data_IF_127309048805
#
_entry.id   IF_127309048805
#
_cell.length_a   1.000
_cell.length_b   1.000
_cell.length_c   1.000
_cell.angle_alpha   90.00
_cell.angle_beta   90.00
_cell.angle_gamma   90.00
#
_symmetry.space_group_name_H-M   'P 1'
#
loop_
_entity.id
_entity.type
_entity.pdbx_description
1 polymer ?
#
# COMPACT_ATOMS: atom_id res chain seq x y z
N UNK A 1 -26.51 11.81 25.71
CA UNK A 1 -25.49 10.56 24.96
C UNK A 1 -24.67 11.13 23.90
N UNK A 2 -23.35 10.55 24.06
CA UNK A 2 -22.67 11.07 22.28
C UNK A 2 -22.79 10.51 21.41
N UNK A 3 -23.57 11.38 20.28
CA UNK A 3 -23.71 10.78 19.39
C UNK A 3 -22.57 10.27 18.45
N UNK A 4 -22.39 9.12 17.82
CA UNK A 4 -21.64 8.14 17.03
C UNK A 4 -21.23 8.40 15.98
N UNK A 5 -22.22 9.16 15.45
CA UNK A 5 -22.05 9.99 13.61
C UNK A 5 -21.43 11.08 13.92
N UNK A 6 -21.14 12.01 15.38
CA UNK A 6 -20.70 13.24 15.32
C UNK A 6 -19.15 12.68 15.35
N UNK A 7 -19.00 11.49 16.20
CA UNK A 7 -17.60 11.01 16.72
C UNK A 7 -16.72 10.48 15.50
N UNK A 8 -17.38 9.92 14.79
CA UNK A 8 -16.83 9.58 13.00
C UNK A 8 -16.47 10.84 12.32
N UNK A 9 -17.07 11.76 12.40
CA UNK A 9 -17.49 13.46 11.67
C UNK A 9 -15.53 13.75 12.43
N UNK A 10 -16.00 13.59 13.48
CA UNK A 10 -14.50 14.27 14.37
C UNK A 10 -13.18 13.08 13.89
N UNK A 11 -13.60 11.93 13.51
CA UNK A 11 -12.38 11.00 13.75
C UNK A 11 -11.83 11.10 12.14
N UNK A 12 -12.32 11.30 11.02
CA UNK A 12 -11.82 11.63 9.61
C UNK A 12 -10.76 13.48 9.68
N UNK A 13 -12.31 14.05 10.34
CA UNK A 13 -11.20 15.01 10.23
C UNK A 13 -9.63 15.16 10.89
N UNK A 14 -9.83 14.47 12.09
CA UNK A 14 -8.77 14.33 12.87
C UNK A 14 -7.51 13.65 12.19
N UNK A 15 -7.78 12.44 11.26
CA UNK A 15 -7.19 11.54 10.15
C UNK A 15 -6.56 13.45 9.33
N UNK A 16 -7.41 13.65 8.17
CA UNK A 16 -7.40 14.41 7.17
C UNK A 16 -6.61 15.91 7.26
N UNK A 17 -6.68 16.30 8.53
CA UNK A 17 -6.39 18.03 9.24
C UNK A 17 -6.96 18.64 8.37
N UNK A 18 -7.56 18.78 7.10
CA UNK A 18 -8.57 19.66 6.63
C UNK A 18 -10.21 19.29 6.55
N UNK A 19 -10.73 20.30 6.49
CA UNK A 19 -12.64 20.23 6.46
C UNK A 19 -12.46 19.59 4.99
N UNK A 20 -12.15 20.63 4.08
CA UNK A 20 -12.08 20.05 2.40
C UNK A 20 -11.94 18.28 2.56
N UNK A 21 -10.50 17.67 3.02
CA UNK A 21 -10.15 16.50 2.30
C UNK A 21 -11.38 15.32 3.48
N UNK A 22 -11.68 16.30 4.71
CA UNK A 22 -12.59 15.55 5.42
C UNK A 22 -13.79 14.72 4.48
N UNK A 23 -14.64 16.10 3.86
CA UNK A 23 -15.35 16.45 3.37
C UNK A 23 -15.68 15.42 1.70
N UNK A 24 -14.27 15.33 1.40
CA UNK A 24 -14.15 14.56 0.36
C UNK A 24 -14.26 13.09 0.52
N UNK A 25 -13.60 12.59 1.58
CA UNK A 25 -13.61 11.39 2.55
C UNK A 25 -15.19 10.81 2.69
N UNK A 26 -15.64 11.63 3.36
CA UNK A 26 -17.02 11.07 3.63
C UNK A 26 -18.35 11.70 2.93
N UNK A 27 -17.89 11.94 1.39
CA UNK A 27 -18.72 12.29 0.59
C UNK A 27 -20.02 13.43 0.62
N UNK A 28 -19.74 14.18 1.63
CA UNK A 28 -20.46 15.61 2.47
C UNK A 28 -19.80 16.87 1.74
N UNK A 29 -20.36 17.78 1.88
CA UNK A 29 -19.58 19.24 2.20
C UNK A 29 -19.40 19.86 3.67
N UNK A 30 -18.03 20.74 3.12
CA UNK A 30 -17.26 21.31 4.33
C UNK A 30 -18.13 22.03 5.30
N UNK A 31 -19.02 22.23 5.13
CA UNK A 31 -19.84 23.12 6.27
C UNK A 31 -21.03 21.86 6.98
N UNK A 32 -21.27 20.60 6.80
CA UNK A 32 -22.01 19.62 7.20
C UNK A 32 -20.86 19.22 8.45
N UNK A 33 -19.47 18.93 7.74
CA UNK A 33 -17.94 18.62 8.69
C UNK A 33 -18.01 19.05 9.60
N UNK A 34 -18.01 20.98 9.40
CA UNK A 34 -17.78 21.93 10.74
C UNK A 34 -19.01 22.03 11.52
N UNK A 35 -20.25 21.59 10.76
CA UNK A 35 -21.45 21.40 12.21
C UNK A 35 -21.63 20.77 12.80
N UNK A 36 -21.10 19.19 12.17
CA UNK A 36 -20.91 18.09 13.24
C UNK A 36 -20.17 17.79 14.18
N UNK A 37 -19.02 18.61 13.81
CA UNK A 37 -17.53 18.71 14.59
C UNK A 37 -18.23 19.95 16.21
N UNK A 38 -18.90 20.68 15.56
CA UNK A 38 -19.60 21.66 16.73
C UNK A 38 -20.18 21.53 17.20
N UNK A 39 -21.51 20.50 16.98
CA UNK A 39 -22.57 19.75 18.11
C UNK A 39 -21.60 18.47 18.99
N UNK A 40 -20.43 18.54 18.34
CA UNK A 40 -19.88 17.30 19.52
C UNK A 40 -19.13 18.24 20.63
N UNK A 41 -18.48 18.77 20.30
CA UNK A 41 -18.11 19.90 21.24
C UNK A 41 -18.86 20.67 22.74
N UNK A 42 -20.12 21.09 21.86
CA UNK A 42 -21.29 21.31 22.53
C UNK A 42 -21.79 20.25 23.28
N UNK A 43 -22.04 18.92 22.62
CA UNK A 43 -22.27 17.73 23.50
C UNK A 43 -21.73 17.30 24.83
N UNK A 44 -20.18 17.76 24.25
CA UNK A 44 -18.94 16.95 25.36
C UNK A 44 -18.51 18.57 26.32
N UNK A 45 -19.14 19.62 25.72
CA UNK A 45 -18.81 20.98 26.74
C UNK A 45 -16.69 21.12 26.53
N UNK A 46 -16.71 20.89 25.26
CA UNK A 46 -15.33 21.16 25.05
C UNK A 46 -14.63 21.58 24.03
N UNK A 47 -13.88 22.01 23.65
CA UNK A 47 -13.39 23.01 22.43
C UNK A 47 -12.52 21.81 21.64
N UNK A 48 -12.49 21.28 21.06
CA UNK A 48 -11.78 20.01 20.15
C UNK A 48 -11.03 20.61 19.29
N UNK A 49 -11.46 21.81 18.48
CA UNK A 49 -10.90 21.96 17.00
C UNK A 49 -10.60 23.91 17.35
N UNK A 50 -9.62 24.75 17.32
CA UNK A 50 -8.97 25.92 17.09
C UNK A 50 -9.71 26.14 15.95
N UNK A 51 -10.33 27.47 15.27
CA UNK A 51 -10.92 27.89 14.39
C UNK A 51 -10.30 29.23 13.85
N UNK A 52 -8.87 29.11 13.18
CA UNK A 52 -8.33 30.23 12.78
C UNK A 52 -8.65 30.45 11.53
N UNK A 53 -8.24 31.74 11.21
CA UNK A 53 -8.91 32.11 9.48
C UNK A 53 -7.80 31.12 8.37
N UNK A 54 -8.72 30.53 7.78
CA UNK A 54 -8.04 29.36 6.91
C UNK A 54 -7.21 27.77 7.45
N UNK A 55 -7.38 27.95 8.89
CA UNK A 55 -6.83 26.92 9.03
C UNK A 55 -7.50 26.06 10.48
N UNK A 56 -8.00 25.03 10.82
CA UNK A 56 -8.20 23.79 11.57
C UNK A 56 -7.50 23.44 12.40
N UNK A 57 -6.86 23.39 13.32
CA UNK A 57 -6.18 22.76 14.24
C UNK A 57 -6.41 22.45 15.76
N UNK A 58 -6.55 20.97 15.62
CA UNK A 58 -6.65 20.04 17.38
C UNK A 58 -6.07 21.01 18.28
N UNK A 59 -7.29 20.96 19.33
CA UNK A 59 -6.58 21.03 20.53
C UNK A 59 -6.04 20.08 20.92
N UNK A 60 -5.25 20.39 22.54
CA UNK A 60 -4.94 19.44 23.32
C UNK A 60 -5.94 18.38 23.39
N UNK A 61 -7.24 19.04 23.62
CA UNK A 61 -8.56 17.80 24.17
C UNK A 61 -9.21 17.14 23.12
N UNK A 62 -8.75 17.94 21.91
CA UNK A 62 -9.00 17.29 20.21
C UNK A 62 -8.25 16.25 19.79
N UNK A 63 -6.62 16.32 20.65
CA UNK A 63 -6.06 15.49 19.95
C UNK A 63 -5.77 14.22 21.23
N UNK A 64 -6.23 14.21 22.28
CA UNK A 64 -6.65 13.11 23.03
C UNK A 64 -7.83 12.22 22.74
N UNK A 65 -8.84 12.97 22.60
CA UNK A 65 -10.03 13.07 22.14
C UNK A 65 -9.77 12.03 20.54
N UNK A 66 -9.08 12.16 19.86
CA UNK A 66 -8.65 11.92 18.27
C UNK A 66 -8.35 10.24 18.61
N UNK A 67 -7.09 10.30 19.39
CA UNK A 67 -6.49 8.96 20.03
C UNK A 67 -7.75 7.55 20.53
N UNK A 68 -9.00 8.78 21.21
CA UNK A 68 -9.96 7.52 21.91
C UNK A 68 -10.53 6.96 20.84
N UNK A 69 -11.21 8.02 20.18
CA UNK A 69 -11.69 7.95 18.96
C UNK A 69 -11.20 6.62 17.59
N UNK A 70 -9.74 6.90 17.77
CA UNK A 70 -9.40 5.78 16.41
C UNK A 70 -8.86 4.32 17.33
N UNK A 71 -9.62 4.38 18.02
CA UNK A 71 -9.50 3.11 18.90
C UNK A 71 -10.85 2.84 19.27
N UNK A 72 -11.97 2.94 19.52
CA UNK A 72 -13.29 2.83 19.17
C UNK A 72 -13.68 2.69 17.98
N UNK A 73 -13.29 3.27 16.33
CA UNK A 73 -13.16 2.84 15.34
C UNK A 73 -12.33 1.25 15.19
N UNK A 74 -11.17 1.01 15.56
CA UNK A 74 -10.71 -0.14 15.77
C UNK A 74 -11.59 -1.01 16.03
N UNK A 75 -12.44 -0.86 17.35
CA UNK A 75 -12.87 -2.25 17.61
C UNK A 75 -14.39 -2.36 16.92
N UNK A 76 -15.28 -1.66 16.30
CA UNK A 76 -16.33 -1.15 15.12
C UNK A 76 -15.99 -1.85 14.38
N UNK A 77 -14.44 -1.64 13.33
CA UNK A 77 -13.58 -3.05 12.19
C UNK A 77 -13.77 -4.06 13.10
N UNK A 78 -12.82 -4.36 14.44
CA UNK A 78 -13.11 -5.49 14.79
C UNK A 78 -14.68 -6.84 14.55
N UNK A 79 -15.81 -5.55 14.65
CA UNK A 79 -17.17 -6.36 14.99
C UNK A 79 -17.45 -6.73 13.35
N UNK A 80 -16.66 -5.98 12.41
CA UNK A 80 -17.16 -6.34 10.86
C UNK A 80 -16.30 -7.22 10.46
N UNK A 81 -15.04 -7.08 11.29
CA UNK A 81 -13.84 -8.23 10.53
C UNK A 81 -15.26 -9.97 11.22
N UNK A 82 -15.54 -9.70 12.18
CA UNK A 82 -15.82 -11.04 12.72
C UNK A 82 -17.48 -11.37 12.24
N UNK A 83 -18.00 -10.52 11.90
CA UNK A 83 -19.48 -10.43 11.08
C UNK A 83 -18.76 -11.54 9.60
N UNK A 84 -18.04 -11.10 8.69
CA UNK A 84 -17.43 -11.39 7.33
C UNK A 84 -16.78 -13.07 7.79
N UNK A 85 -15.71 -13.23 8.75
CA UNK A 85 -15.34 -14.62 9.21
C UNK A 85 -16.51 -15.37 9.39
N UNK A 86 -17.65 -15.24 10.24
CA UNK A 86 -18.97 -16.00 10.36
C UNK A 86 -19.37 -16.23 9.03
N UNK A 87 -19.45 -15.60 7.60
CA UNK A 87 -20.06 -16.20 6.82
C UNK A 87 -19.24 -17.37 5.93
N UNK A 88 -19.99 -18.22 5.78
CA UNK A 88 -19.79 -19.76 5.50
C UNK A 88 -19.76 -19.88 3.36
N UNK A 89 -20.42 -18.92 3.06
CA UNK A 89 -20.51 -18.99 1.42
C UNK A 89 -18.82 -18.19 1.09
N UNK A 90 -18.76 -18.23 0.05
CA UNK A 90 -17.17 -17.97 -0.65
C UNK A 90 -18.28 -16.56 -1.61
N UNK A 91 -18.67 -15.76 -1.27
CA UNK A 91 -19.35 -14.81 -1.66
C UNK A 91 -18.58 -13.16 -1.33
N UNK A 92 -19.14 -11.99 -1.67
CA UNK A 92 -18.88 -10.54 -1.38
C UNK A 92 -17.29 -9.78 -2.01
N UNK A 93 -16.66 -8.79 -1.19
CA UNK A 93 -16.12 -8.14 -1.91
C UNK A 93 -14.72 -8.46 -0.75
N UNK A 94 -13.85 -8.77 -1.52
CA UNK A 94 -12.17 -8.48 -0.52
C UNK A 94 -11.85 -8.07 -0.82
N UNK A 95 -11.26 -6.85 0.17
CA UNK A 95 -10.18 -6.02 -0.93
C UNK A 95 -8.58 -6.30 -0.22
N UNK A 96 -7.75 -6.26 -1.58
CA UNK A 96 -6.21 -6.31 -1.40
C UNK A 96 -5.53 -5.16 -1.89
N UNK A 97 -4.74 -4.84 -1.05
CA UNK A 97 -3.66 -3.69 -1.27
C UNK A 97 -2.16 -3.96 -1.31
N UNK A 98 -1.69 -3.99 -2.16
CA UNK A 98 -0.60 -4.55 -3.22
C UNK A 98 0.19 -3.29 -3.73
N UNK A 99 1.85 -3.38 -3.86
CA UNK A 99 2.32 -2.93 -4.93
C UNK A 99 1.71 -2.63 -6.38
N UNK A 100 1.69 -1.34 -7.11
CA UNK A 100 0.96 -1.45 -8.44
C UNK A 100 1.78 -2.40 -9.52
N UNK A 101 3.04 -2.69 -9.56
CA UNK A 101 3.76 -3.16 -10.29
C UNK A 101 3.65 -5.16 -9.54
N UNK A 102 3.29 -5.60 -9.06
CA UNK A 102 2.94 -6.74 -8.30
C UNK A 102 2.02 -6.83 -8.78
N UNK A 103 0.51 -5.96 -8.43
CA UNK A 103 -0.42 -6.44 -8.84
C UNK A 103 -0.50 -6.21 -10.91
N UNK A 104 0.15 -5.56 -11.42
CA UNK A 104 0.24 -5.66 -13.10
C UNK A 104 0.29 -6.96 -13.86
N UNK A 105 1.31 -7.03 -12.93
CA UNK A 105 2.51 -7.99 -13.68
C UNK A 105 2.56 -9.68 -12.95
N UNK A 106 1.92 -9.83 -12.22
CA UNK A 106 1.86 -10.99 -11.31
C UNK A 106 0.61 -11.51 -10.88
N UNK A 107 -0.47 -10.70 -10.33
CA UNK A 107 -1.66 -10.70 -9.77
C UNK A 107 -3.08 -10.54 -10.75
N UNK A 108 -2.83 -9.66 -12.15
CA UNK A 108 -3.88 -9.30 -12.68
C UNK A 108 -3.75 -10.57 -13.96
N UNK A 109 -2.94 -11.15 -14.44
CA UNK A 109 -3.17 -11.97 -15.47
C UNK A 109 -3.63 -12.79 -14.95
N UNK A 110 -3.73 -13.64 -14.00
CA UNK A 110 -4.30 -14.43 -13.45
C UNK A 110 -5.83 -14.76 -13.07
N UNK A 111 -6.68 -13.55 -12.80
CA UNK A 111 -7.61 -13.15 -12.60
C UNK A 111 -8.85 -13.61 -13.13
N UNK A 112 -8.88 -13.94 -14.65
CA UNK A 112 -9.88 -14.34 -15.50
C UNK A 112 -9.74 -16.07 -15.23
N UNK A 113 -8.90 -16.37 -14.76
CA UNK A 113 -9.10 -17.75 -14.06
C UNK A 113 -9.81 -18.21 -12.79
N UNK A 114 -9.78 -17.40 -12.00
CA UNK A 114 -9.74 -16.69 -10.85
C UNK A 114 -11.28 -16.34 -10.48
N UNK A 115 -12.06 -15.37 -11.57
CA UNK A 115 -13.52 -15.32 -11.44
C UNK A 115 -14.27 -16.39 -12.12
N UNK A 116 -13.61 -17.43 -13.01
CA UNK A 116 -14.78 -18.62 -13.31
C UNK A 116 -15.05 -19.76 -12.54
N UNK A 117 -13.93 -19.30 -11.48
CA UNK A 117 -13.99 -20.31 -10.19
C UNK A 117 -15.25 -19.77 -9.23
N UNK A 118 -15.01 -18.51 -9.16
CA UNK A 118 -15.62 -17.92 -7.69
C UNK A 118 -16.23 -16.65 -8.33
N UNK A 119 -17.27 -16.86 -9.30
CA UNK A 119 -18.33 -15.39 -9.88
C UNK A 119 -18.69 -14.36 -8.45
N UNK A 120 -19.37 -15.17 -7.80
CA UNK A 120 -19.73 -14.37 -6.48
C UNK A 120 -18.56 -13.26 -6.04
N UNK A 121 -17.84 -13.68 -5.90
CA UNK A 121 -16.21 -12.82 -5.62
C UNK A 121 -16.37 -11.28 -6.01
N UNK A 122 -16.36 -10.60 -5.29
CA UNK A 122 -15.44 -9.17 -6.00
C UNK A 122 -14.04 -8.70 -5.34
N UNK A 123 -12.83 -8.44 -6.13
CA UNK A 123 -11.75 -8.07 -5.55
C UNK A 123 -11.93 -6.79 -5.18
N UNK A 124 -11.34 -5.73 -4.74
CA UNK A 124 -11.04 -4.65 -4.98
C UNK A 124 -9.60 -4.29 -4.37
N UNK A 125 -9.09 -3.97 -5.62
CA UNK A 125 -7.48 -3.73 -5.73
C UNK A 125 -7.27 -2.61 -5.47
N UNK A 126 -6.24 -2.60 -4.45
CA UNK A 126 -5.37 -1.32 -3.97
C UNK A 126 -4.21 -0.83 -4.47
N UNK A 127 -4.06 -0.49 -5.49
CA UNK A 127 -2.65 -0.58 -6.04
C UNK A 127 -1.77 1.02 -5.46
N UNK A 128 -1.34 0.96 -4.17
CA UNK A 128 -0.93 2.09 -2.99
C UNK A 128 0.61 1.33 -3.27
N UNK A 129 0.82 2.96 -3.08
CA UNK A 129 2.64 3.10 -2.63
C UNK A 129 2.57 3.34 -1.79
N UNK A 130 2.07 3.58 -0.84
CA UNK A 130 1.52 3.88 0.63
C UNK A 130 1.08 2.22 0.94
N UNK A 131 1.26 2.15 2.18
CA UNK A 131 0.94 1.02 3.19
C UNK A 131 -0.75 1.42 3.41
N UNK A 132 -1.82 0.47 2.70
CA UNK A 132 -3.35 0.42 3.51
C UNK A 132 -3.22 -0.06 4.64
N UNK A 133 -3.48 0.20 5.62
CA UNK A 133 -4.14 -0.33 7.26
C UNK A 133 -4.84 -1.30 7.23
N UNK A 134 -4.32 -2.35 7.44
CA UNK A 134 -5.00 -3.30 7.75
C UNK A 134 -5.95 -3.22 9.09
N UNK A 135 -5.76 -2.58 10.25
CA UNK A 135 -5.91 -2.25 11.15
C UNK A 135 -7.03 -1.53 11.18
N UNK A 136 -6.76 -0.30 10.26
CA UNK A 136 -8.65 0.69 10.23
C UNK A 136 -8.93 -0.02 8.31
N UNK A 137 -9.20 -1.38 8.41
CA UNK A 137 -9.52 -1.72 7.08
C UNK A 137 -9.78 -1.06 5.99
N UNK A 138 -8.94 -0.51 5.77
CA UNK A 138 -8.32 0.12 4.42
C UNK A 138 -8.19 -1.42 3.23
N UNK A 139 -7.61 -2.07 3.54
CA UNK A 139 -8.08 -3.51 3.02
C UNK A 139 -7.97 -4.66 4.12
N UNK A 140 -8.18 -5.55 3.58
CA UNK A 140 -8.61 -7.09 4.19
C UNK A 140 -7.21 -8.22 4.00
N UNK A 141 -6.58 -7.81 3.46
CA UNK A 141 -5.14 -8.56 2.65
C UNK A 141 -4.50 -7.80 2.12
N UNK A 142 -3.14 -7.84 2.65
CA UNK A 142 -2.25 -6.93 2.48
C UNK A 142 -0.76 -7.70 2.15
N UNK A 143 -0.09 -7.27 0.45
CA UNK A 143 1.33 -8.16 0.12
C UNK A 143 1.62 -6.89 0.31
N UNK A 144 3.08 -7.43 0.86
CA UNK A 144 3.86 -6.09 1.09
C UNK A 144 5.35 -7.53 1.23
N UNK A 145 6.81 -6.24 0.57
CA UNK A 145 8.22 -6.50 0.55
C UNK A 145 8.54 -6.83 1.71
N UNK A 146 9.51 -7.52 2.70
CA UNK A 146 9.45 -7.34 4.13
C UNK A 146 8.73 -7.52 5.08
N UNK A 147 9.10 -8.21 6.06
CA UNK A 147 8.27 -8.94 7.18
C UNK A 147 7.55 -8.13 8.21
N UNK A 148 5.77 -8.03 7.79
CA UNK A 148 5.64 -6.92 9.19
C UNK A 148 5.93 -7.00 10.39
N UNK A 149 5.98 -6.22 11.22
CA UNK A 149 6.70 -5.93 13.17
C UNK A 149 5.45 -6.17 13.38
N UNK A 150 3.96 -5.81 13.02
CA UNK A 150 2.71 -5.47 13.95
C UNK A 150 2.25 -6.62 14.78
N UNK A 151 2.07 -7.09 16.10
CA UNK A 151 1.76 -8.36 16.30
C UNK A 151 0.19 -8.80 16.52
N UNK A 152 -0.29 -8.14 15.98
CA UNK A 152 -1.87 -8.44 15.66
C UNK A 152 -2.26 -8.80 14.21
N UNK A 153 -1.53 -8.80 13.50
CA UNK A 153 -1.06 -9.20 11.84
C UNK A 153 -0.60 -10.60 11.98
N UNK A 154 -1.22 -11.46 10.75
CA UNK A 154 -0.92 -12.40 10.46
C UNK A 154 -0.18 -12.58 9.18
N UNK A 155 1.37 -12.88 8.92
CA UNK A 155 2.01 -13.10 8.09
C UNK A 155 2.46 -14.32 7.69
N UNK A 156 2.26 -14.01 6.38
CA UNK A 156 2.74 -16.01 6.09
C UNK A 156 3.76 -15.42 3.97
N UNK A 157 4.72 -15.73 4.46
CA UNK A 157 5.80 -15.62 3.21
C UNK A 157 4.97 -16.28 2.14
N UNK A 158 5.13 -15.67 1.02
CA UNK A 158 4.79 -16.30 -0.48
C UNK A 158 5.95 -16.57 -1.15
N UNK A 159 7.03 -16.11 -1.13
CA UNK A 159 8.09 -16.40 -1.85
C UNK A 159 8.91 -14.92 -1.46
N UNK A 160 10.25 -15.18 -2.61
CA UNK A 160 11.13 -14.32 -2.73
C UNK A 160 11.32 -13.74 -4.36
N UNK A 161 11.32 -12.50 -4.23
CA UNK A 161 11.61 -11.48 -5.39
C UNK A 161 13.34 -11.55 -5.54
N UNK A 162 13.80 -12.09 -6.38
CA UNK A 162 14.82 -11.16 -7.21
C UNK A 162 14.74 -10.25 -7.84
N UNK A 163 15.99 -9.42 -7.59
CA UNK A 163 16.34 -8.09 -7.86
C UNK A 163 17.23 -8.08 -8.98
N UNK A 164 17.34 -7.12 -9.55
CA UNK A 164 19.13 -7.15 -10.66
C UNK A 164 19.13 -5.36 -11.19
N UNK A 165 20.53 -4.90 -11.77
CA UNK A 165 20.65 -3.94 -12.16
C UNK A 165 20.09 -4.06 -13.75
N UNK A 166 19.11 -3.09 -14.39
CA UNK A 166 18.83 -3.23 -16.01
C UNK A 166 18.96 -2.32 -16.36
N UNK A 167 19.53 -2.16 -17.80
CA UNK A 167 18.92 -1.25 -18.76
C UNK A 167 18.71 -1.48 -20.29
N UNK A 168 18.03 -0.98 -20.95
CA UNK A 168 18.33 -1.01 -22.10
C UNK A 168 19.14 -1.36 -23.14
N UNK A 169 18.76 -2.26 -24.13
CA UNK A 169 20.24 -3.05 -24.63
C UNK A 169 21.09 -1.23 -25.32
N UNK A 170 20.06 -1.05 -26.40
CA UNK A 170 20.21 0.14 -27.15
C UNK A 170 21.35 1.63 -26.32
N UNK A 171 20.97 1.79 -25.17
CA UNK A 171 22.04 2.64 -23.83
C UNK A 171 22.94 2.22 -23.92
N UNK A 172 23.29 1.09 -23.65
CA UNK A 172 24.47 -0.30 -22.84
C UNK A 172 25.38 0.07 -24.38
N UNK A 173 25.13 0.08 -25.77
CA UNK A 173 25.66 0.25 -26.64
C UNK A 173 25.87 1.67 -26.85
N UNK A 174 25.38 2.88 -26.75
CA UNK A 174 25.33 4.16 -27.00
C UNK A 174 26.90 4.93 -25.92
N UNK A 175 26.63 4.48 -24.71
CA UNK A 175 27.02 5.10 -23.41
C UNK A 175 27.93 4.03 -22.83
N UNK A 176 29.29 4.56 -22.71
CA UNK A 176 30.58 3.60 -22.20
C UNK A 176 30.17 3.87 -20.57
N UNK A 177 30.49 2.84 -19.51
CA UNK A 177 29.96 2.11 -18.31
C UNK A 177 30.56 3.61 -17.34
N UNK A 178 31.51 4.20 -17.80
CA UNK A 178 31.95 5.56 -16.79
C UNK A 178 30.95 6.34 -16.77
N UNK A 179 29.89 6.53 -17.85
CA UNK A 179 29.30 7.74 -18.16
C UNK A 179 27.67 7.23 -17.50
N UNK A 180 27.55 6.30 -17.01
CA UNK A 180 25.83 5.68 -17.09
C UNK A 180 25.43 6.37 -15.76
N UNK A 181 24.21 6.36 -16.37
CA UNK A 181 23.40 7.27 -15.48
C UNK A 181 22.43 6.15 -14.74
N UNK A 182 21.59 6.59 -13.85
CA UNK A 182 20.67 6.13 -13.41
C UNK A 182 19.30 6.49 -12.78
N UNK A 183 18.28 5.30 -12.77
CA UNK A 183 16.64 6.16 -12.29
C UNK A 183 16.64 5.59 -10.94
N UNK A 184 16.58 6.46 -9.97
CA UNK A 184 15.68 6.42 -8.43
C UNK A 184 14.21 5.97 -8.70
N UNK A 185 13.92 5.14 -7.67
CA UNK A 185 12.11 5.13 -7.10
C UNK A 185 12.45 5.49 -5.71
N UNK A 186 11.61 6.79 -5.58
CA UNK A 186 11.48 7.26 -4.08
C UNK A 186 10.46 5.81 -2.92
N UNK A 187 11.24 5.04 -2.99
CA UNK A 187 10.47 4.15 -1.83
C UNK A 187 11.26 3.36 -0.91
N UNK A 188 10.61 3.53 0.06
CA UNK A 188 11.17 3.20 1.10
C UNK A 188 11.57 1.29 1.77
N UNK A 189 11.98 1.28 2.83
CA UNK A 189 12.04 -0.51 3.05
C UNK A 189 12.98 -0.97 2.39
N UNK A 190 12.74 -2.15 1.85
CA UNK A 190 13.93 -3.16 1.19
C UNK A 190 14.81 -2.78 -0.29
N UNK A 191 13.49 -1.72 -1.35
CA UNK A 191 13.87 -1.42 -2.50
C UNK A 191 14.68 -0.48 -2.38
N UNK A 192 14.24 0.41 -1.28
CA UNK A 192 15.43 1.74 -0.96
C UNK A 192 16.50 1.57 -0.89
N UNK A 193 16.92 0.32 0.17
CA UNK A 193 18.31 -0.16 0.15
C UNK A 193 19.24 -0.66 -1.09
N UNK A 194 18.50 -1.83 -1.86
CA UNK A 194 19.07 -2.09 -2.96
C UNK A 194 19.93 -1.15 -3.87
N UNK A 195 18.62 0.14 -4.00
CA UNK A 195 19.12 1.16 -5.09
C UNK A 195 20.52 2.02 -4.07
N UNK A 196 20.72 2.03 -3.12
CA UNK A 196 21.83 2.53 -2.37
C UNK A 196 23.42 1.60 -2.81
N UNK A 197 22.89 0.76 -3.20
CA UNK A 197 23.95 -0.14 -4.05
C UNK A 197 24.65 0.36 -5.12
N UNK A 198 23.12 0.63 -6.16
CA UNK A 198 23.58 0.87 -7.79
C UNK A 198 24.34 2.32 -7.29
N UNK A 199 23.42 2.91 -6.44
CA UNK A 199 24.19 4.46 -6.19
C UNK A 199 26.01 4.45 -5.60
N UNK A 200 26.27 4.10 -4.67
CA UNK A 200 27.67 3.24 -4.73
C UNK A 200 28.41 2.50 -5.83
N UNK A 201 28.31 2.19 -6.50
CA UNK A 201 28.38 1.52 -8.09
C UNK A 201 28.72 2.61 -9.41
N UNK A 202 28.23 3.59 -8.96
CA UNK A 202 27.92 4.60 -9.96
C UNK A 202 28.27 6.14 -9.10
N UNK A 203 29.48 5.75 -7.96
CA UNK A 203 30.54 6.55 -7.63
C UNK A 203 29.80 7.93 -6.72
N UNK A 204 28.26 6.92 -6.48
CA UNK A 204 27.50 8.25 -5.63
C UNK A 204 26.85 9.70 -6.78
N UNK A 205 26.88 9.52 -7.75
CA UNK A 205 26.07 9.97 -9.06
C UNK A 205 24.88 10.17 -8.71
N UNK A 206 24.67 11.21 -8.74
CA UNK A 206 22.60 11.57 -8.66
C UNK A 206 21.84 10.72 -9.92
N UNK A 207 20.45 10.52 -9.66
CA UNK A 207 19.93 10.26 -10.70
C UNK A 207 19.57 11.02 -11.63
N UNK A 208 19.43 10.25 -12.53
CA UNK A 208 19.48 11.55 -13.84
C UNK A 208 17.51 11.84 -13.81
N UNK A 209 16.90 10.75 -13.33
CA UNK A 209 15.30 10.82 -13.14
C UNK A 209 15.06 10.16 -11.29
N UNK A 210 13.90 10.90 -11.15
CA UNK A 210 13.58 10.21 -9.91
C UNK A 210 12.63 9.99 -9.74
N UNK A 211 11.22 8.67 -9.49
CA UNK A 211 9.99 8.72 -9.72
C UNK A 211 9.32 7.96 -8.07
N UNK A 212 8.22 7.95 -7.71
CA UNK A 212 7.84 7.74 -6.41
C UNK A 212 6.82 5.87 -7.59
N UNK A 213 7.05 5.78 -8.30
CA UNK A 213 6.11 4.91 -8.75
C UNK A 213 7.71 3.49 -9.76
N UNK A 214 7.28 2.44 -9.42
CA UNK A 214 8.28 1.60 -9.63
C UNK A 214 8.07 1.03 -11.31
N UNK A 215 6.53 1.28 -11.52
CA UNK A 215 6.41 0.65 -13.12
C UNK A 215 7.10 1.98 -14.59
N UNK A 216 7.32 3.11 -13.11
CA UNK A 216 7.59 4.59 -14.56
C UNK A 216 9.19 4.18 -14.63
N UNK A 217 9.63 3.90 -13.57
CA UNK A 217 11.22 3.85 -13.48
C UNK A 217 11.04 2.70 -14.46
N UNK A 218 10.84 1.48 -14.45
CA UNK A 218 10.90 0.53 -15.40
C UNK A 218 10.63 0.81 -16.85
N UNK A 219 9.73 1.55 -17.07
CA UNK A 219 9.18 2.32 -18.64
C UNK A 219 10.43 3.06 -18.80
N UNK A 220 10.87 3.78 -17.78
CA UNK A 220 12.31 4.91 -18.49
C UNK A 220 13.20 4.32 -18.58
N UNK A 221 13.76 2.82 -17.95
CA UNK A 221 14.38 2.18 -18.28
C UNK A 221 14.07 1.61 -19.54
N UNK A 222 13.29 1.12 -19.88
CA UNK A 222 12.99 0.60 -21.11
C UNK A 222 12.75 1.79 -21.95
N UNK A 223 13.03 2.81 -22.02
CA UNK A 223 13.02 4.27 -22.58
C UNK A 223 14.68 4.80 -23.13
N UNK A 224 15.63 3.53 -22.64
CA UNK A 224 16.94 4.15 -22.84
C UNK A 224 17.51 5.16 -22.03
N UNK A 225 16.94 5.48 -20.61
CA UNK A 225 17.18 6.54 -19.92
C UNK A 225 18.52 6.45 -18.30
N UNK A 226 18.67 5.29 -18.77
CA UNK A 226 19.53 5.00 -17.84
C UNK A 226 19.55 3.60 -17.14
N UNK A 227 19.96 3.37 -16.31
CA UNK A 227 20.04 1.98 -15.24
C UNK A 227 19.03 2.35 -14.82
N UNK A 228 18.50 0.60 -13.38
CA UNK A 228 17.49 0.99 -12.63
C UNK A 228 18.27 -0.45 -12.00
N UNK A 229 17.17 -0.43 -10.73
CA UNK A 229 17.37 -1.60 -10.02
C UNK A 229 16.07 -1.91 -9.88
N UNK A 230 15.77 -2.82 -10.81
CA UNK A 230 14.21 -3.54 -10.48
C UNK A 230 14.08 -4.92 -10.56
N UNK A 231 12.91 -5.35 -10.03
CA UNK A 231 12.87 -6.35 -9.53
C UNK A 231 12.55 -7.82 -10.95
N UNK A 232 13.39 -8.60 -10.96
CA UNK A 232 13.39 -9.34 -12.03
C UNK A 232 12.35 -9.57 -12.80
N UNK A 233 11.01 -9.90 -12.22
CA UNK A 233 9.79 -10.08 -13.36
C UNK A 233 9.47 -8.67 -13.52
N UNK A 234 10.08 -7.85 -13.52
CA UNK A 234 9.97 -6.45 -14.27
C UNK A 234 10.88 -6.12 -14.99
N UNK A 235 11.64 -6.21 -15.11
CA UNK A 235 13.39 -6.50 -15.71
C UNK A 235 13.46 -7.43 -16.70
N UNK A 236 12.67 -8.90 -16.71
CA UNK A 236 12.78 -9.55 -17.91
C UNK A 236 11.64 -9.45 -18.97
N UNK A 237 10.66 -7.99 -18.69
CA UNK A 237 10.33 -7.82 -19.83
C UNK A 237 10.68 -6.46 -20.56
N UNK A 238 10.05 -6.15 -21.66
CA UNK A 238 10.71 -4.78 -22.47
C UNK A 238 12.25 -4.84 -22.67
N UNK A 239 12.80 -6.22 -23.24
CA UNK A 239 13.89 -6.27 -23.70
C UNK A 239 15.09 -5.67 -23.40
N UNK A 240 15.35 -5.48 -22.14
CA UNK A 240 16.18 -5.43 -20.63
C UNK A 240 17.06 -5.65 -20.93
N UNK A 241 18.48 -5.67 -20.44
CA UNK A 241 19.67 -6.60 -20.13
C UNK A 241 20.01 -6.63 -18.85
N UNK A 242 19.96 -6.84 -18.02
CA UNK A 242 20.68 -7.66 -16.73
C UNK A 242 22.23 -7.38 -16.57
N UNK A 243 22.68 -6.50 -16.06
CA UNK A 243 24.03 -6.27 -16.12
C UNK A 243 24.41 -7.73 -14.62
N UNK A 244 25.71 -7.68 -15.08
CA UNK A 244 26.46 -8.66 -13.78
C UNK A 244 26.26 -7.61 -12.63
N UNK A 245 25.76 -8.28 -11.14
CA UNK A 245 25.85 -8.27 -10.16
C UNK A 245 25.31 -9.29 -9.31
N UNK A 246 26.47 -9.62 -8.66
CA UNK A 246 26.21 -10.82 -7.47
C UNK A 246 25.59 -10.37 -6.03
N UNK A 247 25.94 -8.74 -5.48
CA UNK A 247 25.02 -8.38 -4.36
C UNK A 247 23.76 -8.26 -4.35
N UNK A 248 23.03 -8.15 -5.63
CA UNK A 248 21.58 -7.33 -4.93
C UNK A 248 20.65 -8.92 -4.89
N UNK A 249 20.25 -8.82 -3.63
CA UNK A 249 19.82 -10.06 -2.54
C UNK A 249 18.02 -9.71 -2.90
N UNK A 250 17.59 -10.80 -3.32
CA UNK A 250 16.32 -11.00 -2.90
C UNK A 250 15.16 -10.15 -2.47
N UNK A 251 14.08 -9.85 -2.28
CA UNK A 251 13.06 -9.24 -1.29
C UNK A 251 12.05 -10.38 -1.16
N UNK A 252 11.93 -10.77 0.32
CA UNK A 252 10.83 -11.62 0.68
C UNK A 252 9.16 -11.02 0.46
N UNK A 253 8.42 -11.17 -0.39
CA UNK A 253 7.19 -11.11 -0.20
C UNK A 253 6.44 -11.54 0.34
N UNK A 254 5.07 -11.25 1.29
CA UNK A 254 4.23 -11.46 2.46
C UNK A 254 2.91 -11.19 2.33
N UNK A 255 2.25 -12.55 2.40
CA UNK A 255 1.11 -12.00 2.15
C UNK A 255 0.41 -11.64 3.92
N UNK A 256 -0.47 -10.77 4.32
CA UNK A 256 -0.37 -10.24 5.44
C UNK A 256 -1.83 -9.82 5.53
N UNK A 257 -3.24 -10.52 6.45
CA UNK A 257 -3.76 -10.14 7.24
C UNK A 257 -4.39 -10.08 8.51
N UNK A 258 -5.17 -9.32 8.65
CA UNK A 258 -5.48 -9.32 10.66
C UNK A 258 -6.26 -10.63 10.91
N UNK A 259 -5.69 -10.78 12.30
CA UNK A 259 -6.07 -12.25 12.69
C UNK A 259 -7.34 -12.35 12.73
N UNK A 260 -7.84 -11.37 13.37
CA UNK A 260 -9.65 -11.38 13.16
C UNK A 260 -10.49 -12.27 11.83
N UNK A 261 -9.60 -12.00 10.87
CA UNK A 261 -9.83 -12.64 9.31
C UNK A 261 -9.65 -14.63 8.95
N UNK A 262 -8.69 -14.26 9.91
CA UNK A 262 -7.86 -15.84 9.93
C UNK A 262 -9.18 -17.10 10.03
N UNK A 263 -10.08 -16.88 10.08
CA UNK A 263 -11.13 -18.28 10.13
C UNK A 263 -12.31 -17.43 8.77
N UNK A 264 -11.63 -16.79 8.29
CA UNK A 264 -12.94 -16.65 7.19
C UNK A 264 -12.28 -16.99 5.89
N UNK A 265 -13.79 -18.04 5.48
CA UNK A 265 -13.35 -18.43 3.91
C UNK A 265 -13.32 -17.95 2.95
N UNK A 266 -13.90 -16.88 2.38
CA UNK A 266 -13.56 -15.67 1.38
C UNK A 266 -12.33 -15.15 1.48
N UNK A 267 -11.54 -15.06 2.48
CA UNK A 267 -10.19 -14.35 2.84
C UNK A 267 -9.42 -15.24 2.23
N UNK A 268 -9.59 -16.74 3.15
CA UNK A 268 -9.08 -17.76 2.49
C UNK A 268 -8.20 -17.94 1.08
N UNK A 269 -9.84 -18.10 0.32
CA UNK A 269 -10.03 -18.57 -0.73
C UNK A 269 -8.34 -17.60 -1.65
N UNK A 270 -9.11 -16.41 -1.28
CA UNK A 270 -8.13 -15.11 -2.41
C UNK A 270 -6.51 -15.32 -1.70
N UNK A 271 -6.17 -15.77 -0.47
CA UNK A 271 -5.32 -15.66 0.02
C UNK A 271 -4.67 -16.99 -0.48
N UNK A 272 -5.30 -17.78 -0.71
CA UNK A 272 -4.70 -18.89 -1.66
C UNK A 272 -4.10 -18.60 -3.36
N UNK A 273 -5.44 -18.13 -3.30
CA UNK A 273 -5.02 -17.40 -5.16
C UNK A 273 -3.82 -16.51 -5.25
N UNK A 274 -3.36 -15.92 -3.87
CA UNK A 274 -2.51 -14.92 -4.22
C UNK A 274 -1.04 -15.31 -4.25
N UNK A 275 -1.23 -16.54 -3.10
CA UNK A 275 0.21 -17.71 -3.23
C UNK A 275 0.61 -18.59 -4.63
N UNK A 276 -0.95 -18.43 -5.58
CA UNK A 276 -0.35 -19.56 -5.93
C UNK A 276 0.04 -18.07 -7.56
N UNK A 277 -0.17 -17.01 -7.73
CA UNK A 277 0.35 -15.83 -8.54
C UNK A 277 1.84 -16.06 -8.15
N UNK A 278 2.39 -15.98 -6.55
CA UNK A 278 3.49 -16.00 -6.00
C UNK A 278 4.12 -17.13 -6.32
N UNK A 279 3.65 -18.26 -6.65
CA UNK A 279 4.51 -19.44 -7.26
C UNK A 279 5.34 -19.77 -7.49
N UNK A 280 6.05 -19.02 -8.16
CA UNK A 280 6.98 -18.95 -9.26
C UNK A 280 8.30 -18.32 -8.21
N UNK A 281 8.62 -17.77 -7.25
CA UNK A 281 9.11 -17.48 -6.33
C UNK A 281 9.54 -17.93 -4.79
N UNK A 282 8.61 -18.88 -4.88
CA UNK A 282 8.68 -19.92 -3.37
C UNK A 282 10.24 -20.60 -3.59
N UNK A 283 10.40 -20.36 -2.28
CA UNK A 283 11.70 -20.95 -2.17
C UNK A 283 11.58 -21.92 -0.97
#
# INVERSE_FOLDING_TARGET
MIDWENLHYFSVFSEEKTLSAAARKLGVDHATVARRIAQLEDNLKLKLVDRRPRTYILTSEGERLAKIVTRMMEETFSIERLAQAGQQEISGVVSVSLPPATAAHLVMPHLGKFYRQYPELQLRILGDVLYASLQHREADIAVRFGRPKDDYLIARKAGEVPFGIYAAQEYLDAIQEENYEWISVEVGGVQGQKQQKLKQRLNYKEPVMVTNHPELQWRATCGAVGLAVLPDFLGQQGHLVKLPDDDLMSAEIWLVIHEDLRSSPTVRVVMDFLLDCFEPFRV
#
